data_IF_529631250889
#
_entry.id   IF_529631250889
#
_cell.length_a   1.000
_cell.length_b   1.000
_cell.length_c   1.000
_cell.angle_alpha   90.00
_cell.angle_beta   90.00
_cell.angle_gamma   90.00
#
_symmetry.space_group_name_H-M   'P 1'
#
loop_
_entity.id
_entity.type
_entity.pdbx_description
1 polymer ?
#
# COMPACT_ATOMS: atom_id res chain seq x y z
N UNK A 1 12.29 0.53 9.19
CA UNK A 1 10.82 1.01 9.36
C UNK A 1 10.00 0.81 10.39
N UNK A 2 9.81 -0.29 10.81
CA UNK A 2 8.91 -1.27 11.43
C UNK A 2 9.00 -0.56 13.27
N UNK A 3 10.33 0.34 13.28
CA UNK A 3 11.14 0.94 14.64
C UNK A 3 10.46 1.81 14.97
N UNK A 4 10.61 2.81 13.42
CA UNK A 4 9.69 3.89 13.91
C UNK A 4 8.07 4.22 13.85
N UNK A 5 7.73 2.85 13.40
CA UNK A 5 6.17 2.80 13.28
C UNK A 5 5.51 2.22 15.36
N UNK A 6 6.43 1.35 15.39
CA UNK A 6 6.61 1.09 17.29
C UNK A 6 6.68 2.48 18.20
N UNK A 7 7.91 3.42 17.75
CA UNK A 7 8.16 4.33 18.50
C UNK A 7 6.84 5.45 18.33
N UNK A 8 5.86 5.13 17.10
CA UNK A 8 4.87 6.07 17.31
C UNK A 8 3.75 6.07 17.97
N UNK A 9 3.53 4.90 18.76
CA UNK A 9 2.60 3.68 18.91
C UNK A 9 1.54 3.10 17.83
N UNK A 10 1.85 3.05 16.63
CA UNK A 10 0.77 2.51 15.24
C UNK A 10 0.88 1.10 15.43
N UNK A 11 2.00 0.51 15.80
CA UNK A 11 1.93 -0.70 15.50
C UNK A 11 2.85 -1.53 17.09
N UNK A 12 1.63 -2.97 17.38
CA UNK A 12 2.64 -3.97 18.47
C UNK A 12 2.91 -4.67 18.11
N UNK A 13 4.04 -5.69 18.60
CA UNK A 13 4.74 -6.71 18.21
C UNK A 13 4.33 -8.00 19.03
N UNK A 14 3.74 -9.27 18.50
CA UNK A 14 3.49 -10.25 19.45
C UNK A 14 4.03 -11.88 18.82
N UNK A 15 3.98 -12.21 19.30
CA UNK A 15 4.37 -14.00 18.68
C UNK A 15 3.27 -14.85 19.11
N UNK A 16 3.42 -15.78 18.44
CA UNK A 16 2.53 -16.71 18.32
C UNK A 16 2.62 -17.77 19.45
N UNK A 17 1.62 -18.57 20.40
CA UNK A 17 2.16 -19.43 21.35
C UNK A 17 2.62 -20.94 20.78
N UNK A 18 2.66 -20.96 19.37
CA UNK A 18 3.24 -22.11 18.64
C UNK A 18 4.79 -21.79 17.86
N UNK A 19 5.55 -20.36 17.73
CA UNK A 19 5.98 -20.22 17.13
C UNK A 19 6.20 -18.75 17.98
N UNK A 20 8.02 -19.54 18.71
CA UNK A 20 8.41 -17.95 19.76
C UNK A 20 9.25 -17.62 18.60
N UNK A 21 9.91 -17.95 17.15
CA UNK A 21 10.95 -17.48 16.51
C UNK A 21 10.58 -16.54 15.91
N UNK A 22 9.59 -16.53 15.12
CA UNK A 22 8.97 -15.40 14.47
C UNK A 22 8.00 -14.55 15.06
N UNK A 23 8.00 -12.89 14.01
CA UNK A 23 7.56 -12.05 15.17
C UNK A 23 6.80 -11.21 14.30
N UNK A 24 5.67 -11.10 14.92
CA UNK A 24 4.43 -10.33 14.03
C UNK A 24 4.31 -8.89 14.76
N UNK A 25 3.68 -8.20 13.61
CA UNK A 25 2.77 -6.75 14.19
C UNK A 25 1.61 -6.94 13.67
N UNK A 26 0.60 -5.77 14.31
CA UNK A 26 -0.77 -5.69 14.72
C UNK A 26 -0.58 -4.18 14.18
N UNK A 27 -1.71 -3.41 13.84
CA UNK A 27 -2.30 -2.06 14.06
C UNK A 27 -2.56 -1.94 15.51
N UNK A 28 -2.29 -1.08 15.97
CA UNK A 28 -3.09 -0.46 17.03
C UNK A 28 -4.38 0.01 17.20
N UNK A 29 -5.02 0.83 17.72
CA UNK A 29 -5.99 1.69 17.48
C UNK A 29 -6.06 2.87 16.84
N UNK A 30 -5.28 3.44 17.22
CA UNK A 30 -4.26 4.45 16.30
C UNK A 30 -3.38 4.43 15.06
N UNK A 31 -2.83 3.13 15.22
CA UNK A 31 -2.20 2.89 14.15
C UNK A 31 -3.24 2.19 13.03
N UNK A 32 -4.52 1.77 13.66
CA UNK A 32 -6.08 1.76 12.56
C UNK A 32 -6.71 3.09 11.81
N UNK A 33 -6.60 4.03 12.58
CA UNK A 33 -6.92 5.35 12.36
C UNK A 33 -6.21 5.47 11.36
N UNK A 34 -5.02 6.15 11.83
CA UNK A 34 -3.61 6.62 11.00
C UNK A 34 -3.82 5.77 9.61
N UNK A 35 -3.70 4.71 9.57
CA UNK A 35 -4.25 3.83 7.92
C UNK A 35 -5.07 4.06 7.02
N UNK A 36 -6.55 4.29 7.99
CA UNK A 36 -7.74 4.46 7.32
C UNK A 36 -7.38 6.24 6.87
N UNK A 37 -6.94 7.19 7.57
CA UNK A 37 -6.53 8.60 7.28
C UNK A 37 -5.57 8.52 5.74
N UNK A 38 -5.00 7.48 5.70
CA UNK A 38 -3.22 6.90 5.11
C UNK A 38 -4.41 6.87 3.54
N UNK A 39 -5.26 5.75 3.73
CA UNK A 39 -5.99 4.92 2.90
C UNK A 39 -7.20 6.48 2.20
N UNK A 40 -7.70 7.13 2.85
CA UNK A 40 -8.65 8.51 2.45
C UNK A 40 -7.72 9.53 1.00
N UNK A 41 -6.81 9.84 2.13
CA UNK A 41 -6.02 10.76 1.82
C UNK A 41 -5.17 9.92 0.06
N UNK A 42 -4.69 8.64 0.05
CA UNK A 42 -4.65 8.59 -1.18
C UNK A 42 -5.90 8.51 -2.40
N UNK A 43 -6.64 8.16 -1.65
CA UNK A 43 -8.06 8.18 -2.51
C UNK A 43 -8.21 9.52 -3.04
N UNK A 44 -8.37 10.60 -2.66
CA UNK A 44 -8.46 11.53 -2.60
C UNK A 44 -7.22 12.22 -3.53
N UNK A 45 -6.02 12.12 -3.17
CA UNK A 45 -4.97 12.49 -4.06
C UNK A 45 -4.77 11.89 -5.58
N UNK A 46 -5.74 10.37 -5.74
CA UNK A 46 -5.85 9.95 -6.99
C UNK A 46 -7.19 10.00 -7.59
N UNK A 47 -7.89 10.88 -7.33
CA UNK A 47 -9.76 10.93 -7.46
C UNK A 47 -9.41 10.94 -8.99
N UNK A 48 -8.90 12.23 -9.53
CA UNK A 48 -8.81 12.36 -10.65
C UNK A 48 -8.45 11.21 -11.93
N UNK A 49 -7.16 10.95 -11.15
CA UNK A 49 -6.49 9.70 -12.26
C UNK A 49 -7.61 8.58 -12.24
N UNK A 50 -8.02 8.29 -10.86
CA UNK A 50 -8.83 7.00 -10.97
C UNK A 50 -10.51 7.18 -11.80
N UNK A 51 -10.94 8.35 -11.39
CA UNK A 51 -12.22 8.88 -12.75
C UNK A 51 -11.46 8.67 -14.26
N UNK A 52 -10.64 8.90 -14.59
CA UNK A 52 -10.12 9.09 -16.00
C UNK A 52 -9.75 7.91 -16.40
N UNK A 53 -8.60 7.13 -15.66
CA UNK A 53 -9.09 5.15 -15.85
C UNK A 53 -10.37 4.58 -15.53
N UNK A 54 -11.33 5.00 -15.06
CA UNK A 54 -12.26 4.32 -14.94
C UNK A 54 -13.48 4.90 -16.44
N UNK A 55 -13.34 6.00 -16.79
CA UNK A 55 -13.76 6.21 -17.95
C UNK A 55 -13.44 5.61 -19.39
N UNK A 56 -12.28 4.87 -18.88
CA UNK A 56 -11.81 4.19 -20.14
C UNK A 56 -12.29 3.12 -20.52
N UNK A 57 -11.95 2.59 -22.27
CA UNK A 57 -12.76 1.78 -22.36
C UNK A 57 -11.63 0.65 -22.27
N UNK A 58 -11.93 -0.73 -22.38
CA UNK A 58 -11.26 -1.63 -22.20
C UNK A 58 -10.17 -1.96 -22.80
N UNK A 59 -10.02 -1.59 -24.11
CA UNK A 59 -9.09 -1.81 -25.71
C UNK A 59 -7.93 -0.43 -24.77
N UNK A 60 -8.17 0.51 -24.02
CA UNK A 60 -7.50 1.50 -23.94
C UNK A 60 -6.51 1.31 -22.41
N UNK A 61 -7.41 0.48 -21.13
CA UNK A 61 -6.71 0.10 -20.54
C UNK A 61 -5.60 -1.26 -20.20
N UNK A 62 -6.26 -2.16 -21.20
CA UNK A 62 -5.30 -2.84 -21.77
C UNK A 62 -3.68 -2.29 -22.43
N UNK A 63 -3.42 -1.31 -23.51
CA UNK A 63 -2.97 -0.53 -23.74
C UNK A 63 -1.79 0.11 -22.74
N UNK A 64 -2.74 0.84 -21.83
CA UNK A 64 -1.59 1.08 -20.59
C UNK A 64 -1.13 -0.05 -19.65
N UNK A 65 -2.24 -0.38 -19.28
CA UNK A 65 -1.24 -2.14 -18.21
C UNK A 65 0.01 -2.55 -19.42
N UNK A 66 -0.14 -2.72 -20.93
CA UNK A 66 1.00 -3.13 -21.41
C UNK A 66 1.82 -2.60 -21.56
N UNK A 67 1.78 -1.19 -21.91
CA UNK A 67 2.86 0.10 -21.23
C UNK A 67 3.57 -0.30 -20.27
N UNK A 68 2.81 -0.05 -19.31
CA UNK A 68 3.67 -0.12 -17.43
C UNK A 68 4.08 -1.61 -17.20
N UNK A 69 3.95 -2.86 -17.69
CA UNK A 69 4.63 -4.23 -17.73
C UNK A 69 5.95 -3.77 -18.31
N UNK A 70 6.27 -3.86 -19.13
CA UNK A 70 7.49 -2.76 -20.13
C UNK A 70 7.70 -1.89 -19.53
N UNK A 71 7.60 -1.13 -18.78
CA UNK A 71 8.15 0.16 -18.06
C UNK A 71 8.51 -0.64 -16.80
N UNK A 72 8.12 -1.39 -16.08
CA UNK A 72 8.62 -2.20 -14.75
C UNK A 72 9.98 -2.93 -15.04
N UNK A 73 9.38 -3.78 -16.22
CA UNK A 73 10.44 -4.95 -17.21
C UNK A 73 11.86 -4.14 -16.97
N UNK A 74 11.74 -2.98 -17.64
CA UNK A 74 12.62 -2.29 -17.95
C UNK A 74 13.37 -0.89 -17.39
N UNK A 75 12.92 -0.93 -16.45
CA UNK A 75 13.40 -0.05 -15.06
C UNK A 75 14.67 0.18 -14.58
N UNK A 76 15.37 1.22 -14.91
CA UNK A 76 16.69 0.68 -14.69
C UNK A 76 17.07 0.71 -13.54
N UNK A 77 17.54 -0.37 -13.40
CA UNK A 77 17.78 -0.74 -11.71
C UNK A 77 18.94 -0.32 -11.42
N UNK A 78 19.14 0.62 -10.19
CA UNK A 78 20.37 1.28 -10.00
C UNK A 78 21.62 0.28 -8.67
#
# INVERSE_FOLDING_TARGET
MVSKLKKKGLVDQYNTVSNKKDVYYHLTAKGEIANLGHGKHHNESYKNLNQYIESLEDEKIEIINAFLEKLINNWPHN
#
